data_IF_979277037588
#
_entry.id   IF_979277037588
#
_cell.length_a   1.000
_cell.length_b   1.000
_cell.length_c   1.000
_cell.angle_alpha   90.00
_cell.angle_beta   90.00
_cell.angle_gamma   90.00
#
_symmetry.space_group_name_H-M   'P 1'
#
loop_
_entity.id
_entity.type
_entity.pdbx_description
1 polymer ?
#
# COMPACT_ATOMS: atom_id res chain seq x y z
N UNK A 1 -9.50 -7.39 14.54
CA UNK A 1 -7.96 -7.47 13.88
C UNK A 1 -8.36 -5.58 13.59
N UNK A 2 -7.84 -4.67 14.12
CA UNK A 2 -8.17 -3.22 13.55
C UNK A 2 -6.89 -3.37 12.84
N UNK A 3 -6.60 -2.75 12.08
CA UNK A 3 -5.58 -2.60 10.98
C UNK A 3 -4.81 -0.80 11.03
N UNK A 4 -4.17 -0.86 11.75
CA UNK A 4 -3.48 0.39 11.93
C UNK A 4 -3.39 1.35 10.11
N UNK A 5 -4.08 1.89 9.92
CA UNK A 5 -4.03 3.13 8.76
C UNK A 5 -3.43 4.36 9.54
N UNK A 6 -2.59 4.25 8.54
CA UNK A 6 -1.90 6.15 8.70
C UNK A 6 -2.11 7.00 7.58
N UNK A 7 -2.70 8.02 8.28
CA UNK A 7 -2.74 9.41 7.39
C UNK A 7 -1.59 10.28 6.90
N UNK A 8 -1.08 10.82 6.42
CA UNK A 8 0.22 11.67 6.09
C UNK A 8 -0.60 12.75 5.51
N UNK A 9 -0.58 13.87 6.25
CA UNK A 9 -0.84 15.19 5.57
C UNK A 9 0.62 15.77 5.13
N UNK A 10 0.70 16.04 3.81
CA UNK A 10 1.39 17.00 3.21
C UNK A 10 1.19 18.46 3.92
N UNK A 11 2.21 18.86 4.31
CA UNK A 11 2.39 20.28 5.09
C UNK A 11 2.06 21.30 3.96
N UNK A 12 2.66 20.96 2.74
CA UNK A 12 3.13 21.74 1.49
C UNK A 12 1.82 21.92 0.77
N UNK A 13 0.89 21.13 0.77
CA UNK A 13 0.25 20.71 -0.37
C UNK A 13 -1.42 20.91 0.38
N UNK A 14 -1.59 20.56 1.71
CA UNK A 14 -2.73 20.06 2.10
C UNK A 14 -3.72 18.88 1.77
N UNK A 15 -2.74 18.07 1.37
CA UNK A 15 -3.24 16.85 0.80
C UNK A 15 -2.92 15.74 1.70
N UNK A 16 -3.95 15.19 2.13
CA UNK A 16 -3.98 13.87 2.85
C UNK A 16 -3.74 12.69 1.80
N UNK A 17 -2.88 11.70 2.39
CA UNK A 17 -2.47 10.72 1.40
C UNK A 17 -2.80 9.48 2.50
N UNK A 18 -3.72 8.90 2.32
CA UNK A 18 -3.82 7.62 3.37
C UNK A 18 -2.94 6.54 2.83
N UNK A 19 -2.16 6.13 3.78
CA UNK A 19 -1.39 4.68 4.11
C UNK A 19 -2.27 4.03 4.65
N UNK A 20 -2.31 2.78 3.65
CA UNK A 20 -2.48 1.14 3.37
C UNK A 20 -1.33 0.19 4.33
N UNK A 21 -1.71 -0.16 5.56
CA UNK A 21 -0.12 -1.22 5.85
C UNK A 21 -0.57 -2.42 4.77
N UNK A 22 0.50 -3.57 5.28
CA UNK A 22 1.13 -4.45 4.11
C UNK A 22 -0.92 -5.46 3.97
N UNK A 23 -1.01 -5.84 5.24
CA UNK A 23 -2.01 -6.53 5.30
C UNK A 23 -3.24 -6.22 5.08
N UNK A 24 -3.50 -4.60 5.39
CA UNK A 24 -4.57 -4.51 4.92
C UNK A 24 -4.91 -4.22 2.96
N UNK A 25 -4.01 -3.93 2.73
CA UNK A 25 -3.69 -3.86 1.38
C UNK A 25 -3.86 -5.47 0.69
N UNK A 26 -2.75 -6.37 1.16
CA UNK A 26 -3.23 -7.72 0.90
C UNK A 26 -4.71 -8.11 0.75
N UNK A 27 -5.49 -7.54 1.92
CA UNK A 27 -7.40 -7.67 1.65
C UNK A 27 -7.42 -7.08 1.12
N UNK A 28 -7.15 -5.99 0.41
CA UNK A 28 -7.61 -5.15 -0.77
C UNK A 28 -7.94 -5.86 -1.91
N UNK A 29 -6.57 -6.20 -2.27
CA UNK A 29 -6.20 -7.02 -3.44
C UNK A 29 -7.07 -8.31 -3.47
N UNK A 30 -7.35 -8.69 -2.46
CA UNK A 30 -7.71 -10.26 -2.37
C UNK A 30 -6.83 -11.48 -2.71
N UNK A 31 -5.10 -11.05 -2.16
CA UNK A 31 -3.78 -11.63 -2.18
C UNK A 31 -3.79 -12.33 -0.87
N UNK A 32 -2.71 -13.09 -0.70
CA UNK A 32 -2.10 -13.62 -0.09
C UNK A 32 -1.19 -12.12 0.40
N UNK A 33 -0.98 -11.41 1.53
CA UNK A 33 0.04 -10.33 2.43
C UNK A 33 1.70 -11.31 1.61
N UNK A 34 1.70 -12.15 1.85
CA UNK A 34 3.20 -13.00 1.12
C UNK A 34 3.04 -12.77 -0.22
N UNK A 35 2.22 -12.92 -0.92
CA UNK A 35 2.10 -12.38 -2.50
C UNK A 35 2.39 -11.20 -2.59
N UNK A 36 1.84 -10.31 -2.14
CA UNK A 36 1.78 -9.11 -2.21
C UNK A 36 3.47 -8.11 -1.41
N UNK A 37 4.47 -9.24 -0.69
CA UNK A 37 5.41 -8.52 -0.62
C UNK A 37 6.25 -8.93 -1.24
N UNK A 38 6.21 -10.52 -2.21
CA UNK A 38 6.54 -10.60 -3.52
C UNK A 38 6.48 -9.66 -4.51
N UNK A 39 5.44 -8.56 -4.77
CA UNK A 39 4.75 -8.20 -5.84
C UNK A 39 5.98 -7.31 -5.52
N UNK A 40 6.26 -6.40 -4.47
CA UNK A 40 6.94 -5.38 -4.33
C UNK A 40 8.45 -5.59 -4.23
N UNK A 41 8.87 -6.83 -3.87
CA UNK A 41 9.96 -7.25 -3.98
C UNK A 41 10.46 -7.29 -5.48
N UNK A 42 9.67 -7.94 -6.74
CA UNK A 42 9.79 -8.00 -7.99
C UNK A 42 9.57 -6.64 -8.65
N UNK A 43 9.10 -5.44 -8.01
CA UNK A 43 9.08 -4.39 -8.34
C UNK A 43 7.51 -3.95 -9.19
N UNK A 44 6.79 -4.99 -9.04
CA UNK A 44 5.31 -4.89 -9.76
C UNK A 44 4.40 -3.88 -8.77
N UNK A 45 4.20 -4.16 -7.94
CA UNK A 45 3.93 -3.05 -6.56
C UNK A 45 4.93 -1.98 -6.49
N UNK A 46 4.65 -0.43 -5.77
CA UNK A 46 5.73 0.32 -5.17
C UNK A 46 4.97 0.63 -3.83
N UNK A 47 5.83 0.22 -2.91
CA UNK A 47 5.63 0.13 -1.77
C UNK A 47 6.36 1.61 -0.53
N UNK A 48 5.80 2.13 0.47
CA UNK A 48 6.70 3.19 0.94
C UNK A 48 6.99 2.55 2.23
N UNK A 49 8.22 2.30 2.81
CA UNK A 49 8.75 2.29 3.73
C UNK A 49 9.09 3.20 4.69
N UNK A 50 8.37 2.75 5.77
CA UNK A 50 8.13 4.04 7.11
C UNK A 50 8.78 3.22 8.41
N UNK A 51 9.79 3.54 9.04
CA UNK A 51 10.70 2.83 10.42
C UNK A 51 10.72 0.74 9.91
N UNK A 52 9.67 0.36 10.28
CA UNK A 52 9.95 -0.99 10.24
C UNK A 52 8.78 -1.81 9.42
N UNK A 53 7.49 -0.83 9.61
CA UNK A 53 6.22 -0.83 8.41
C UNK A 53 6.71 -0.95 6.92
N UNK A 54 5.60 -1.24 6.08
CA UNK A 54 5.67 -1.02 4.62
C UNK A 54 4.14 -0.77 4.47
N UNK A 55 3.77 0.30 3.97
CA UNK A 55 2.63 1.41 3.47
C UNK A 55 2.78 1.26 2.27
N UNK A 56 1.53 1.50 1.80
CA UNK A 56 1.02 1.67 0.32
C UNK A 56 0.05 2.19 0.00
N UNK A 57 -0.12 3.28 -1.06
CA UNK A 57 -1.16 4.43 -1.17
C UNK A 57 -1.95 3.28 -2.34
N UNK A 58 -3.40 3.87 -2.16
CA UNK A 58 -4.49 3.44 -2.89
C UNK A 58 -4.05 3.55 -4.42
N UNK A 59 -3.70 4.48 -5.08
CA UNK A 59 -3.61 4.65 -6.19
C UNK A 59 -2.19 3.53 -6.79
N UNK A 60 -1.41 3.27 -5.94
CA UNK A 60 -0.30 1.72 -5.99
C UNK A 60 -1.02 0.70 -5.90
N UNK A 61 -2.19 0.25 -5.24
CA UNK A 61 -2.63 -0.80 -5.58
C UNK A 61 -3.72 -0.73 -6.75
N UNK A 62 -4.49 0.20 -7.14
CA UNK A 62 -5.50 0.78 -8.13
C UNK A 62 -4.39 -0.05 -9.26
N UNK A 63 -3.47 0.85 -9.73
CA UNK A 63 -1.95 0.67 -10.92
C UNK A 63 -2.08 -0.60 -10.97
N UNK A 64 -2.13 -1.82 -10.01
CA UNK A 64 -1.95 -3.04 -9.96
C UNK A 64 -2.57 -3.84 -10.71
N UNK A 65 -3.90 -3.31 -10.23
CA UNK A 65 -5.26 -3.93 -10.61
C UNK A 65 -5.37 -3.63 -11.67
N UNK A 66 -5.34 -2.64 -12.67
CA UNK A 66 -5.18 -2.03 -14.07
C UNK A 66 -4.29 -3.04 -14.97
N UNK A 67 -3.07 -3.20 -14.61
CA UNK A 67 -2.27 -4.03 -15.17
C UNK A 67 -2.53 -5.41 -15.45
N UNK A 68 -3.61 -6.14 -14.49
CA UNK A 68 -3.59 -7.57 -14.81
C UNK A 68 -5.41 -7.47 -15.77
N UNK A 69 -5.84 -6.41 -15.79
CA UNK A 69 -6.92 -6.23 -17.49
C UNK A 69 -6.29 -5.99 -18.39
#
# INVERSE_FOLDING_TARGET
MDYERLEIKCEKCSHTTELIGLVEAAHTLKIHPESLRRYVRYGQVNSIAIERGRYFTEADLEGYISKEE
#
